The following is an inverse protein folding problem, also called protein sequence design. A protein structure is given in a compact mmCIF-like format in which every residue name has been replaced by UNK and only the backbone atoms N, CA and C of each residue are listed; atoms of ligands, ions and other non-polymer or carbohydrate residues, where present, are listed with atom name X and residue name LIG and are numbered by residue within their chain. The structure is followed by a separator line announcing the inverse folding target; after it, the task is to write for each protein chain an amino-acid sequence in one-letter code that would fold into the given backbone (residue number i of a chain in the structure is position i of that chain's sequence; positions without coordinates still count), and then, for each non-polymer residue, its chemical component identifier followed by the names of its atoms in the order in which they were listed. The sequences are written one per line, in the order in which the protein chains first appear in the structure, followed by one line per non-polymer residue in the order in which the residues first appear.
data_IF_075278480951
#
_entry.id   IF_075278480951
#
_cell.length_a   1.000
_cell.length_b   1.000
_cell.length_c   1.000
_cell.angle_alpha   90.00
_cell.angle_beta   90.00
_cell.angle_gamma   90.00
#
_symmetry.space_group_name_H-M   'P 1'
#
loop_
_entity.id
_entity.type
_entity.pdbx_description
1 polymer ?
#
# COMPACT_ATOMS: atom_id res chain seq x y z
N UNK A 1 12.46 5.89 11.25
CA UNK A 1 12.54 5.35 9.77
C UNK A 1 12.85 4.06 9.65
N UNK A 2 13.77 3.02 9.66
CA UNK A 2 14.21 1.56 9.56
C UNK A 2 13.16 0.74 10.09
N UNK A 3 11.99 0.77 11.27
CA UNK A 3 11.05 0.65 12.01
C UNK A 3 9.86 0.70 10.75
N UNK A 4 9.34 1.53 10.41
CA UNK A 4 8.34 1.82 9.58
C UNK A 4 8.62 1.52 8.04
N UNK A 5 9.49 1.17 7.82
CA UNK A 5 10.15 0.73 6.48
C UNK A 5 9.83 -0.75 6.33
N UNK A 6 10.16 -1.44 7.96
CA UNK A 6 10.03 -2.84 8.20
C UNK A 6 8.39 -3.39 8.63
N UNK A 7 7.93 -2.29 8.69
CA UNK A 7 6.07 -2.33 9.08
C UNK A 7 5.43 -2.50 8.01
N UNK A 8 5.63 -2.00 6.95
CA UNK A 8 5.16 -1.49 5.51
C UNK A 8 5.47 -2.48 4.50
N UNK A 9 7.18 -2.98 4.65
CA UNK A 9 6.87 -4.15 4.41
C UNK A 9 6.02 -5.67 4.60
N UNK A 10 5.70 -5.43 5.68
CA UNK A 10 5.50 -6.99 6.18
C UNK A 10 3.89 -6.80 5.78
N UNK A 11 3.10 -5.37 6.30
CA UNK A 11 1.61 -5.04 5.46
C UNK A 11 1.86 -5.58 4.00
N UNK A 12 2.74 -5.08 3.24
CA UNK A 12 2.48 -5.40 1.73
C UNK A 12 2.71 -7.34 1.85
N UNK A 13 3.08 -7.70 2.24
CA UNK A 13 3.68 -8.96 2.33
C UNK A 13 2.04 -10.03 2.70
N UNK A 14 1.00 -9.26 3.37
CA UNK A 14 0.01 -9.88 4.18
C UNK A 14 -0.74 -9.08 2.83
N UNK A 15 -1.28 -8.04 2.52
CA UNK A 15 -2.02 -7.92 1.37
C UNK A 15 -1.25 -8.67 -0.05
N UNK A 16 -0.52 -8.57 -0.44
CA UNK A 16 0.19 -9.50 -1.39
C UNK A 16 -0.41 -11.25 -1.68
N UNK A 17 -0.01 -11.63 -0.12
CA UNK A 17 -1.28 -13.42 -0.12
C UNK A 17 -2.04 -13.36 0.25
N UNK A 18 -3.00 -12.41 0.70
CA UNK A 18 -4.63 -12.23 0.70
C UNK A 18 -5.04 -12.01 -0.39
N UNK A 19 -4.21 -11.24 -1.87
CA UNK A 19 -4.85 -11.14 -3.13
C UNK A 19 -4.40 -12.69 -3.79
N UNK A 20 -3.24 -13.44 -3.39
CA UNK A 20 -2.75 -14.24 -4.14
C UNK A 20 -4.22 -15.79 -4.35
N UNK A 21 -4.42 -15.53 -3.12
CA UNK A 21 -5.17 -16.61 -2.27
C UNK A 21 -6.82 -16.15 -2.34
N UNK A 22 -7.15 -15.27 -2.66
CA UNK A 22 -8.71 -14.42 -2.76
C UNK A 22 -9.21 -14.73 -1.47
N UNK A 23 -8.08 -14.31 -0.72
CA UNK A 23 -8.58 -14.08 0.69
C UNK A 23 -8.86 -12.65 1.86
N UNK A 24 -9.61 -12.88 2.31
CA UNK A 24 -9.80 -11.66 3.69
C UNK A 24 -8.47 -11.04 4.04
N UNK A 25 -8.15 -10.12 4.09
CA UNK A 25 -6.66 -9.39 4.49
C UNK A 25 -6.35 -9.34 5.53
N UNK A 26 -7.46 -9.39 6.73
CA UNK A 26 -7.79 -9.63 7.95
C UNK A 26 -7.74 -10.25 8.63
N UNK A 27 -8.28 -11.62 8.22
CA UNK A 27 -8.27 -13.14 8.79
C UNK A 27 -6.87 -13.49 8.50
N UNK A 28 -6.45 -12.98 7.25
CA UNK A 28 -4.92 -13.51 7.03
C UNK A 28 -3.81 -12.88 7.79
N UNK A 29 -3.97 -11.30 8.01
CA UNK A 29 -2.99 -10.87 9.17
C UNK A 29 -3.64 -11.36 10.85
N UNK A 30 -4.90 -12.15 11.13
CA UNK A 30 -5.28 -12.62 12.32
C UNK A 30 -4.13 -13.95 12.23
N UNK A 31 -4.02 -14.65 11.36
CA UNK A 31 -3.00 -16.00 11.07
C UNK A 31 -2.25 -15.74 11.29
N UNK A 32 -1.39 -14.55 10.82
CA UNK A 32 -0.02 -14.27 11.03
C UNK A 32 0.26 -13.60 12.06
N UNK A 33 -0.49 -12.86 12.86
CA UNK A 33 -0.32 -12.48 14.31
C UNK A 33 -0.38 -13.43 15.12
N UNK A 34 -1.38 -14.34 15.11
CA UNK A 34 -1.13 -15.40 16.30
C UNK A 34 0.13 -16.47 15.96
N UNK A 35 1.03 -16.83 14.58
CA UNK A 35 1.85 -17.16 14.55
C UNK A 35 3.51 -16.72 13.91
N UNK A 36 3.10 -15.15 14.35
CA UNK A 36 4.31 -14.51 14.47
C UNK A 36 5.78 -14.35 15.95
N UNK A 37 6.67 -14.71 15.33
CA UNK A 37 7.77 -14.50 15.73
C UNK A 37 9.17 -14.28 14.92
N UNK A 38 9.50 -12.84 15.21
CA UNK A 38 9.02 -11.68 16.29
C UNK A 38 7.72 -11.44 15.47
N UNK A 39 6.87 -10.80 17.09
CA UNK A 39 5.46 -10.14 16.85
C UNK A 39 5.69 -9.68 15.63
N UNK A 40 4.62 -9.40 14.72
CA UNK A 40 4.02 -8.01 14.07
C UNK A 40 3.83 -6.98 14.60
N UNK A 41 4.60 -5.74 14.00
CA UNK A 41 4.39 -4.53 14.43
C UNK A 41 3.37 -4.04 14.12
N UNK A 42 3.35 -3.03 15.12
CA UNK A 42 1.77 -2.51 15.05
C UNK A 42 1.28 -1.66 14.24
N UNK A 43 2.20 -0.92 13.50
CA UNK A 43 2.31 -0.12 12.36
C UNK A 43 1.97 -0.70 11.04
N UNK A 44 2.20 -2.43 11.08
CA UNK A 44 1.94 -2.92 9.71
C UNK A 44 0.39 -3.70 10.26
N UNK A 45 -0.09 -3.57 11.05
CA UNK A 45 -1.34 -4.50 11.46
C UNK A 45 -2.33 -2.99 11.33
N UNK A 46 -2.17 -1.89 11.82
CA UNK A 46 -2.72 -0.61 11.38
C UNK A 46 -3.05 -0.23 9.86
N UNK A 47 -1.85 -0.70 8.90
CA UNK A 47 -1.80 -0.58 7.56
C UNK A 47 -2.62 -1.66 6.90
N UNK A 48 -2.75 -2.93 7.20
CA UNK A 48 -3.66 -3.49 6.73
C UNK A 48 -5.04 -3.69 6.63
N UNK A 49 -4.84 -3.34 8.00
CA UNK A 49 -7.02 -3.21 8.46
C UNK A 49 -7.65 -1.88 8.20
N UNK A 50 -6.38 -1.55 7.67
CA UNK A 50 -7.00 0.26 7.14
C UNK A 50 -7.36 0.28 5.27
N UNK A 51 -6.45 -0.87 5.25
CA UNK A 51 -6.70 -0.70 3.66
C UNK A 51 -8.27 -1.56 3.60
N UNK A 52 -8.29 -2.91 4.47
CA UNK A 52 -9.34 -3.25 4.41
C UNK A 52 -10.56 -2.55 4.42
N UNK A 53 -10.55 -1.69 5.35
CA UNK A 53 -12.00 -1.07 5.62
C UNK A 53 -11.90 0.18 4.93
N UNK A 54 -11.07 0.21 3.98
CA UNK A 54 -11.69 1.79 2.89
C UNK A 54 -10.74 1.22 1.22
N UNK A 55 -11.25 -0.41 1.10
CA UNK A 55 -10.66 -1.07 -0.32
C UNK A 55 -11.19 -0.56 -1.12
N UNK A 56 -12.80 -0.13 -1.13
CA UNK A 56 -13.42 -0.14 -2.46
C UNK A 56 -13.02 1.51 -3.17
N UNK A 57 -12.64 2.15 -1.67
CA UNK A 57 -12.09 3.91 -2.15
C UNK A 57 -10.58 3.97 -2.49
N UNK A 58 -9.93 2.87 -2.10
CA UNK A 58 -8.56 2.68 -2.68
C UNK A 58 -8.60 1.97 -3.27
N UNK A 59 -9.27 0.85 -4.47
CA UNK A 59 -9.13 0.60 -5.39
C UNK A 59 -9.81 1.49 -7.15
N UNK A 60 -10.90 2.26 -6.56
CA UNK A 60 -11.63 3.05 -6.81
C UNK A 60 -10.27 4.47 -7.43
N UNK A 61 -9.14 5.17 -6.25
CA UNK A 61 -8.51 5.99 -6.62
C UNK A 61 -7.37 5.30 -6.99
N UNK A 62 -6.99 4.12 -7.19
CA UNK A 62 -6.03 3.69 -8.06
C UNK A 62 -6.16 3.18 -9.77
N UNK A 63 -7.75 2.76 -9.93
CA UNK A 63 -8.52 2.64 -11.13
C UNK A 63 -8.33 4.14 -11.62
N UNK A 64 -8.70 5.27 -11.36
CA UNK A 64 -8.96 6.28 -12.07
C UNK A 64 -7.34 6.78 -12.43
N UNK A 65 -6.21 6.60 -11.48
CA UNK A 65 -5.08 7.08 -11.85
C UNK A 65 -4.29 6.63 -12.09
N UNK A 66 -4.14 4.93 -12.20
CA UNK A 66 -3.34 4.12 -13.45
C UNK A 66 -3.12 4.17 -14.65
N UNK A 67 -3.48 5.48 -15.09
CA UNK A 67 -3.42 5.30 -17.08
C UNK A 67 -3.79 4.28 -17.71
N UNK A 68 -4.94 3.82 -17.33
CA UNK A 68 -5.30 3.30 -18.54
C UNK A 68 -4.61 1.68 -17.84
N UNK A 69 -4.34 1.40 -17.07
CA UNK A 69 -4.23 -0.11 -16.37
C UNK A 69 -5.42 -0.50 -15.92
N UNK A 70 -5.96 -1.26 -15.72
CA UNK A 70 -7.12 -1.56 -14.52
C UNK A 70 -6.02 -2.57 -13.65
N UNK A 71 -6.64 -2.40 -12.73
CA UNK A 71 -6.08 -2.55 -11.34
C UNK A 71 -5.40 -4.38 -11.29
N UNK A 72 -6.84 -5.02 -11.89
CA UNK A 72 -6.84 -6.60 -11.93
C UNK A 72 -4.95 -7.11 -12.88
N UNK A 73 -4.82 -6.07 -14.11
CA UNK A 73 -4.05 -6.11 -14.87
C UNK A 73 -1.90 -5.64 -13.89
N UNK A 74 -2.33 -4.98 -13.13
CA UNK A 74 -0.63 -4.41 -12.27
C UNK A 74 0.02 -5.85 -12.06
N UNK A 75 0.97 -5.93 -11.52
CA UNK A 75 1.96 -6.70 -11.00
C UNK A 75 1.32 -7.26 -9.07
N UNK A 76 0.44 -8.03 -8.74
CA UNK A 76 0.18 -8.50 -7.58
C UNK A 76 1.09 -7.57 -6.39
N UNK A 77 2.11 -7.43 -6.59
CA UNK A 77 3.35 -6.75 -5.89
C UNK A 77 2.99 -5.22 -5.92
N UNK A 78 2.66 -4.44 -6.72
CA UNK A 78 2.84 -2.91 -6.85
C UNK A 78 0.86 -2.66 -6.83
N UNK A 79 0.50 -3.71 -6.85
CA UNK A 79 -0.88 -3.06 -6.67
C UNK A 79 -1.08 -3.53 -4.77
N UNK A 80 -0.43 -4.07 -3.89
CA UNK A 80 -0.36 -4.17 -3.16
C UNK A 80 0.36 -3.48 -2.22
N UNK A 81 1.20 -2.38 -2.92
CA UNK A 81 2.30 -1.72 -2.39
C UNK A 81 1.28 -0.47 -2.83
N UNK A 82 0.38 -0.30 -3.93
CA UNK A 82 -0.08 1.11 -4.02
C UNK A 82 -1.91 0.44 -2.88
N UNK A 83 -2.49 -0.34 -2.99
CA UNK A 83 -3.08 -0.08 -1.70
C UNK A 83 -2.68 0.30 -0.44
N UNK A 84 -1.28 0.40 -0.12
CA UNK A 84 -1.27 0.07 1.43
C UNK A 84 -0.78 1.80 1.29
N UNK A 85 0.06 2.26 0.60
CA UNK A 85 0.27 3.65 -0.21
C UNK A 85 -0.41 4.44 0.36
N UNK A 86 -1.76 4.25 -0.79
CA UNK A 86 -2.60 5.72 -0.26
C UNK A 86 -3.43 5.17 0.57
N UNK A 87 -3.58 4.07 1.60
CA UNK A 87 -4.41 4.12 2.63
C UNK A 87 -3.77 5.09 3.68
N UNK A 88 -2.21 5.07 3.79
CA UNK A 88 -1.24 5.82 4.66
C UNK A 88 -1.32 6.93 3.87
N UNK A 89 -1.50 7.44 2.83
CA UNK A 89 -1.68 8.57 2.36
C UNK A 89 -2.55 10.01 2.95
N UNK A 90 -4.09 8.87 2.78
CA UNK A 90 -5.60 9.36 3.11
C UNK A 90 -5.84 9.79 4.55
N UNK A 91 -5.41 8.30 5.27
CA UNK A 91 -5.75 8.09 6.39
C UNK A 91 -4.86 8.12 7.44
N UNK A 92 -3.77 8.31 7.24
CA UNK A 92 -2.62 7.94 8.34
C UNK A 92 -1.90 9.82 8.69
N UNK A 93 -2.31 10.86 8.98
CA UNK A 93 -2.03 11.99 9.86
C UNK A 93 -0.28 12.00 9.99
N UNK A 94 -0.13 10.81 10.28
CA UNK A 94 1.61 10.78 11.47
C UNK A 94 2.75 10.49 10.58
N UNK A 95 2.27 10.65 9.12
CA UNK A 95 3.38 10.33 8.16
C UNK A 95 3.01 11.15 7.64
N UNK A 96 4.13 12.19 6.71
CA UNK A 96 4.69 13.35 5.55
C UNK A 96 4.31 12.26 4.45
N UNK A 97 3.42 12.99 3.78
CA UNK A 97 3.25 12.65 2.36
C UNK A 97 4.22 12.24 1.55
N UNK A 98 5.33 12.85 1.13
CA UNK A 98 6.89 12.71 0.64
C UNK A 98 7.14 11.49 1.11
N UNK A 99 7.50 11.29 2.22
CA UNK A 99 7.66 10.03 3.22
C UNK A 99 6.98 8.67 2.65
N UNK A 100 5.63 9.38 2.47
CA UNK A 100 5.14 7.67 2.19
C UNK A 100 4.94 7.23 0.58
N UNK A 101 5.44 8.60 -0.03
CA UNK A 101 5.67 7.92 -1.55
C UNK A 101 6.80 7.54 -1.87
N UNK A 102 8.02 8.21 -1.14
CA UNK A 102 9.39 7.77 -0.92
C UNK A 102 9.58 6.07 -0.64
N UNK A 103 8.57 5.74 0.71
CA UNK A 103 8.99 4.49 0.87
C UNK A 103 8.00 3.48 0.05
N UNK A 104 6.86 3.92 -0.62
CA UNK A 104 6.45 2.81 -1.61
C UNK A 104 7.28 2.67 -2.88
N UNK A 105 7.94 3.53 -3.20
CA UNK A 105 8.53 3.62 -4.12
C UNK A 105 9.82 2.76 -4.53
N UNK A 106 10.67 3.02 -3.02
CA UNK A 106 11.57 2.01 -2.61
C UNK A 106 11.10 0.61 -2.52
N UNK A 107 10.11 0.44 -1.97
CA UNK A 107 9.49 -0.70 -2.01
C UNK A 107 9.15 -1.49 -3.10
N UNK A 108 8.96 -0.69 -4.45
CA UNK A 108 8.52 -1.34 -5.37
C UNK A 108 9.77 -2.00 -6.36
N UNK A 109 11.14 -0.69 -6.30
CA UNK A 109 12.31 -0.71 -6.40
C UNK A 109 12.76 -2.51 -5.89
N UNK A 110 12.83 -2.70 -4.58
CA UNK A 110 12.53 -3.77 -4.14
C UNK A 110 12.25 -5.16 -4.11
N UNK A 111 11.10 -5.07 -4.74
CA UNK A 111 9.96 -6.29 -4.33
C UNK A 111 9.21 -6.34 -6.13
N UNK A 112 9.62 -5.46 -7.08
CA UNK A 112 9.01 -5.77 -8.13
C UNK A 112 9.58 -5.66 -9.47
N UNK A 113 9.49 -4.82 -10.58
CA UNK A 113 9.97 -5.06 -11.50
C UNK A 113 10.94 -3.44 -11.97
N UNK A 114 11.59 -3.45 -12.72
CA UNK A 114 12.98 -2.10 -13.24
C UNK A 114 11.79 -0.80 -13.54
N UNK A 115 10.69 -1.27 -13.92
CA UNK A 115 9.31 0.18 -14.67
C UNK A 115 8.10 0.45 -13.00
N UNK A 116 8.40 -0.34 -12.62
CA UNK A 116 7.70 -0.30 -10.87
C UNK A 116 7.74 0.75 -10.17
N UNK A 117 8.91 1.64 -9.77
CA UNK A 117 9.30 2.25 -9.14
C UNK A 117 8.52 4.16 -9.51
N UNK A 118 8.69 3.92 -11.17
CA UNK A 118 8.33 5.23 -11.69
C UNK A 118 6.85 4.76 -11.75
N UNK A 119 5.92 3.70 -11.94
CA UNK A 119 4.90 3.52 -11.78
C UNK A 119 4.04 4.47 -10.63
N UNK A 120 4.64 3.42 -9.77
CA UNK A 120 4.11 4.03 -8.20
C UNK A 120 4.17 5.21 -7.80
N UNK A 121 5.47 6.31 -8.27
CA UNK A 121 5.33 7.26 -7.77
C UNK A 121 4.18 8.47 -8.82
N UNK A 122 4.33 8.17 -9.78
CA UNK A 122 3.21 8.82 -10.99
C UNK A 122 1.80 8.73 -10.86
N UNK A 123 1.39 7.13 -10.17
CA UNK A 123 0.06 6.77 -9.48
C UNK A 123 -0.28 7.92 -8.44
N UNK A 124 0.35 7.41 -7.34
CA UNK A 124 0.52 8.35 -5.97
C UNK A 124 0.39 9.57 -5.89
N UNK A 125 1.95 10.02 -6.76
CA UNK A 125 1.61 11.71 -6.91
C UNK A 125 -0.12 11.97 -7.76
N UNK A 126 -0.75 11.21 -8.57
CA UNK A 126 -1.74 11.91 -9.24
C UNK A 126 -3.13 12.13 -7.83
N UNK A 127 -2.76 10.94 -7.89
CA UNK A 127 -4.10 10.43 -6.05
C UNK A 127 -4.02 11.36 -5.22
N UNK A 128 -2.54 11.79 -5.26
CA UNK A 128 -2.14 13.21 -3.98
C UNK A 128 -2.87 14.23 -4.63
N UNK A 129 -2.52 14.62 -5.45
CA UNK A 129 -2.96 15.77 -6.30
C UNK A 129 -4.22 16.41 -6.96
N UNK A 130 -5.22 15.20 -6.59
CA UNK A 130 -7.12 15.07 -6.32
C UNK A 130 -7.55 15.43 -5.65
N UNK A 131 -6.88 14.12 -4.44
CA UNK A 131 -7.89 14.62 -3.33
C UNK A 131 -7.32 15.65 -2.01
N UNK A 132 -5.61 16.29 -2.27
CA UNK A 132 -5.81 17.00 -1.33
C UNK A 132 -5.36 18.67 -2.45
N UNK A 133 -6.20 19.17 -2.25
CA UNK A 133 -6.53 20.51 -3.51
C UNK A 133 -4.80 21.40 -3.10
N UNK A 134 -3.52 21.50 -3.27
CA UNK A 134 -2.61 22.30 -3.23
C UNK A 134 -3.43 23.84 -2.92
N UNK A 135 -3.71 24.44 -2.04
CA UNK A 135 -3.66 25.78 -1.84
C UNK A 135 -3.18 26.23 -2.19
N UNK A 136 -3.18 27.11 -3.33
CA UNK A 136 -2.41 27.86 -4.04
C UNK A 136 -2.47 29.57 -3.53
#
# INVERSE_FOLDING_TARGET
MAARTKARKRAVDVLYAADLRSADPVDMLRERVAHANPPMPEHAVRLVEGVAAHAGRIDELIEQHARGWSLERLPDVDRAILRMAVFELLWADDVPDAVVIDEAVELARALSTDESPAYVNGVLGAILDAEVPTSS
#
